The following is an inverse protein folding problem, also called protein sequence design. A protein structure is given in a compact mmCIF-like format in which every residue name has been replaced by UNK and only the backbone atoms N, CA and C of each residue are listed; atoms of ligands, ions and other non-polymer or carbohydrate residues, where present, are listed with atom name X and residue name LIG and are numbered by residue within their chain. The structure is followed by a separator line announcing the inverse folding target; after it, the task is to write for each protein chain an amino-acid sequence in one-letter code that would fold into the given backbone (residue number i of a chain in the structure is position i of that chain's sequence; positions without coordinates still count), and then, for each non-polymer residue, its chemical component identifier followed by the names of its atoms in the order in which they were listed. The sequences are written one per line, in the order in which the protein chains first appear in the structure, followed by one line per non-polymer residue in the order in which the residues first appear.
data_IF_265761811120
#
_entry.id   IF_265761811120
#
_cell.length_a   1.000
_cell.length_b   1.000
_cell.length_c   1.000
_cell.angle_alpha   90.00
_cell.angle_beta   90.00
_cell.angle_gamma   90.00
#
_symmetry.space_group_name_H-M   'P 1'
#
loop_
_entity.id
_entity.type
_entity.pdbx_description
1 polymer ?
#
# COMPACT_ATOMS: atom_id res chain seq x y z
N UNK A 1 19.23 5.65 33.64
CA UNK A 1 18.67 6.58 32.73
C UNK A 1 19.01 7.92 33.78
N UNK A 2 18.57 8.60 34.54
CA UNK A 2 19.10 9.69 35.50
C UNK A 2 20.50 10.25 34.83
N UNK A 3 21.11 9.57 34.60
CA UNK A 3 22.63 10.38 33.66
C UNK A 3 22.28 10.26 32.31
N UNK A 4 22.02 9.81 31.85
CA UNK A 4 21.44 9.90 30.47
C UNK A 4 20.57 11.15 29.58
N UNK A 5 19.71 11.21 30.53
CA UNK A 5 18.41 12.21 30.81
C UNK A 5 19.57 13.87 31.05
N UNK A 6 19.99 13.56 31.78
CA UNK A 6 20.82 15.23 32.17
C UNK A 6 21.90 15.74 31.17
N UNK A 7 22.08 14.56 30.83
CA UNK A 7 23.30 14.57 29.37
C UNK A 7 22.51 15.02 27.85
N UNK A 8 21.46 14.59 27.88
CA UNK A 8 20.68 14.76 26.34
C UNK A 8 20.56 16.70 27.07
N UNK A 9 20.36 17.08 28.12
CA UNK A 9 19.57 18.57 28.22
C UNK A 9 21.40 19.13 28.22
N UNK A 10 22.36 18.67 28.39
CA UNK A 10 23.70 19.19 28.84
C UNK A 10 24.23 19.82 27.21
N UNK A 11 23.89 18.56 26.65
CA UNK A 11 24.63 18.60 25.12
C UNK A 11 23.36 18.98 24.02
N UNK A 12 22.68 19.76 24.17
CA UNK A 12 21.13 19.82 23.63
C UNK A 12 21.61 19.88 21.99
N UNK A 13 22.37 20.65 21.25
CA UNK A 13 22.69 20.73 19.95
C UNK A 13 22.89 19.19 19.45
N UNK A 14 24.62 18.52 20.04
CA UNK A 14 24.21 17.59 19.26
C UNK A 14 23.33 16.21 19.12
N UNK A 15 22.93 16.30 20.40
CA UNK A 15 21.18 15.54 20.47
C UNK A 15 20.23 15.71 19.58
N UNK A 16 19.86 16.64 19.78
CA UNK A 16 19.10 17.33 18.70
C UNK A 16 19.52 17.00 17.22
N UNK A 17 20.86 17.42 16.85
CA UNK A 17 21.08 16.33 15.06
C UNK A 17 20.98 14.91 15.34
N UNK A 18 21.55 13.78 16.10
CA UNK A 18 21.30 12.89 16.44
C UNK A 18 19.74 12.32 15.69
N UNK A 19 18.88 13.11 17.03
CA UNK A 19 17.12 12.91 17.44
C UNK A 19 16.90 13.11 15.65
N UNK A 20 17.32 14.30 15.04
CA UNK A 20 16.61 14.84 13.76
C UNK A 20 16.82 14.33 12.59
N UNK A 21 18.29 13.19 12.30
CA UNK A 21 18.68 12.10 11.54
C UNK A 21 17.74 11.45 12.09
N UNK A 22 17.11 10.50 13.15
CA UNK A 22 16.92 9.26 13.56
C UNK A 22 15.31 10.16 12.93
N UNK A 23 14.56 10.96 13.23
CA UNK A 23 13.61 11.33 13.01
C UNK A 23 13.42 11.60 11.13
N UNK A 24 14.37 11.89 10.33
CA UNK A 24 14.22 12.47 8.82
C UNK A 24 14.25 10.73 8.45
N UNK A 25 15.26 10.15 8.76
CA UNK A 25 15.25 8.51 8.32
C UNK A 25 13.89 7.29 8.75
N UNK A 26 13.66 7.85 9.80
CA UNK A 26 12.06 7.13 10.31
C UNK A 26 10.95 7.77 9.53
N UNK A 27 11.14 8.96 9.23
CA UNK A 27 9.66 9.82 8.67
C UNK A 27 10.08 9.07 7.01
N UNK A 28 11.56 9.23 6.26
CA UNK A 28 11.18 8.55 4.85
C UNK A 28 10.79 7.19 4.69
N UNK A 29 10.97 6.31 5.56
CA UNK A 29 10.82 4.94 5.66
C UNK A 29 9.32 4.99 6.12
N UNK A 30 8.75 5.53 6.92
CA UNK A 30 7.40 5.21 7.20
C UNK A 30 6.31 6.32 5.89
N UNK A 31 6.73 7.33 4.97
CA UNK A 31 6.13 7.57 4.24
C UNK A 31 6.39 6.93 3.33
N UNK A 32 7.37 6.09 2.55
CA UNK A 32 7.88 5.25 1.45
C UNK A 32 6.43 3.87 1.85
N UNK A 33 6.35 3.86 3.06
CA UNK A 33 5.86 2.53 3.23
C UNK A 33 4.55 2.65 2.86
N UNK A 34 3.71 4.21 3.55
CA UNK A 34 2.37 4.30 2.83
C UNK A 34 1.86 4.18 2.04
N UNK A 35 3.22 5.08 0.66
CA UNK A 35 2.67 4.91 -0.57
C UNK A 35 2.57 3.75 -1.07
N UNK A 36 3.58 2.81 -0.63
CA UNK A 36 4.37 1.46 -1.26
C UNK A 36 2.67 0.67 -0.69
N UNK A 37 2.17 0.69 0.11
CA UNK A 37 0.73 0.26 0.88
C UNK A 37 -0.28 0.58 -0.16
N UNK A 38 -0.51 1.98 0.11
CA UNK A 38 -1.59 3.04 -0.72
C UNK A 38 -1.27 2.52 -2.44
N UNK A 39 -0.31 2.53 -3.04
CA UNK A 39 -0.68 1.76 -4.69
C UNK A 39 -0.59 -0.03 -4.52
N UNK A 40 -0.35 -0.48 -3.90
CA UNK A 40 -0.25 -2.07 -3.68
C UNK A 40 -1.80 -2.16 -3.74
N UNK A 41 -2.41 -1.40 -2.51
CA UNK A 41 -4.20 -1.44 -2.71
C UNK A 41 -4.89 -0.91 -3.66
N UNK A 42 -4.35 0.33 -4.26
CA UNK A 42 -4.95 0.53 -5.63
C UNK A 42 -4.69 0.27 -6.56
N UNK A 43 -3.52 -0.99 -6.87
CA UNK A 43 -3.87 -1.91 -7.68
C UNK A 43 -5.13 -3.00 -7.69
N UNK A 44 -5.40 -3.49 -6.02
CA UNK A 44 -6.48 -4.85 -6.31
C UNK A 44 -7.58 -4.63 -5.25
N UNK A 45 -8.29 -3.65 -4.79
CA UNK A 45 -9.47 -2.98 -3.98
C UNK A 45 -10.69 -3.36 -4.73
N UNK A 46 -10.39 -3.37 -5.90
CA UNK A 46 -11.79 -4.00 -6.54
C UNK A 46 -11.65 -5.55 -6.17
N UNK A 47 -10.97 -6.12 -6.56
CA UNK A 47 -10.39 -7.83 -6.41
C UNK A 47 -10.94 -8.15 -4.55
N UNK A 48 -10.24 -7.56 -3.63
CA UNK A 48 -10.67 -8.01 -2.65
C UNK A 48 -12.18 -7.78 -2.13
N UNK A 49 -12.63 -7.17 -2.41
CA UNK A 49 -14.29 -6.88 -2.63
C UNK A 49 -15.15 -8.04 -2.78
N UNK A 50 -14.62 -8.60 -3.55
CA UNK A 50 -15.52 -9.96 -4.21
C UNK A 50 -15.25 -11.25 -2.89
N UNK A 51 -14.38 -11.08 -1.69
CA UNK A 51 -14.13 -12.02 -0.81
C UNK A 51 -14.66 -13.57 -1.53
N UNK A 52 -13.70 -13.67 -2.25
CA UNK A 52 -14.09 -14.88 -3.54
C UNK A 52 -12.34 -15.48 -3.09
N UNK A 53 -12.59 -16.99 -3.54
CA UNK A 53 -11.56 -17.75 -3.46
C UNK A 53 -10.90 -18.20 -4.68
N UNK A 54 -11.82 -17.93 -5.75
CA UNK A 54 -10.83 -18.34 -6.82
C UNK A 54 -11.45 -17.69 -7.97
N UNK A 55 -10.61 -17.19 -9.14
CA UNK A 55 -11.36 -16.49 -10.36
C UNK A 55 -11.10 -17.84 -11.47
N UNK A 56 -11.38 -18.12 -12.54
CA UNK A 56 -11.57 -18.69 -13.70
C UNK A 56 -11.37 -17.79 -14.60
N UNK A 57 -10.51 -18.38 -15.37
CA UNK A 57 -9.76 -17.62 -16.49
C UNK A 57 -9.59 -18.48 -17.55
N UNK A 58 -9.48 -18.14 -19.31
CA UNK A 58 -8.84 -18.81 -20.04
C UNK A 58 -7.26 -19.56 -19.80
N UNK A 59 -7.06 -20.66 -19.97
CA UNK A 59 -5.65 -20.72 -19.60
C UNK A 59 -4.94 -20.03 -20.86
N UNK A 60 -4.97 -19.87 -21.88
CA UNK A 60 -3.99 -19.17 -22.91
C UNK A 60 -3.90 -17.52 -22.14
N UNK A 61 -4.67 -17.20 -21.22
CA UNK A 61 -4.48 -15.86 -20.28
C UNK A 61 -3.40 -15.24 -19.65
N UNK A 62 -3.04 -16.61 -19.58
CA UNK A 62 -1.41 -16.06 -18.50
C UNK A 62 -1.72 -15.43 -17.20
N UNK A 63 -2.78 -16.14 -16.87
CA UNK A 63 -3.31 -14.94 -15.73
C UNK A 63 -3.95 -13.52 -15.55
N UNK A 64 -4.43 -13.31 -16.70
CA UNK A 64 -4.13 -11.88 -17.02
C UNK A 64 -5.60 -11.76 -17.34
N UNK A 65 -6.13 -10.92 -16.51
CA UNK A 65 -7.77 -10.75 -16.49
C UNK A 65 -8.34 -10.28 -18.02
N UNK A 66 -7.61 -8.94 -18.49
CA UNK A 66 -7.87 -8.11 -19.79
C UNK A 66 -7.31 -9.38 -20.91
N UNK A 67 -6.10 -10.42 -20.84
CA UNK A 67 -6.21 -10.84 -22.07
C UNK A 67 -7.49 -12.41 -21.71
N UNK A 68 -7.70 -12.92 -20.76
CA UNK A 68 -9.07 -13.49 -21.04
C UNK A 68 -10.23 -13.40 -21.64
N UNK A 69 -10.35 -14.19 -22.57
CA UNK A 69 -11.43 -13.92 -23.10
C UNK A 69 -12.44 -15.43 -23.81
N UNK A 70 -13.40 -15.49 -22.67
CA UNK A 70 -14.15 -17.12 -22.73
C UNK A 70 -15.76 -16.40 -23.25
N UNK A 71 -16.37 -17.51 -23.55
CA UNK A 71 -17.51 -17.23 -24.23
C UNK A 71 -18.51 -17.36 -22.62
N UNK A 72 -19.66 -16.44 -22.53
CA UNK A 72 -20.43 -17.00 -22.01
C UNK A 72 -21.07 -18.41 -21.74
N UNK A 73 -21.76 -19.09 -22.68
CA UNK A 73 -21.94 -20.77 -22.90
C UNK A 73 -20.44 -21.61 -21.67
N UNK A 74 -19.36 -21.37 -22.03
CA UNK A 74 -18.03 -21.95 -21.37
C UNK A 74 -18.03 -21.35 -20.07
N UNK A 75 -18.64 -20.29 -19.87
CA UNK A 75 -18.56 -19.98 -18.35
C UNK A 75 -19.74 -20.13 -17.18
N UNK A 76 -21.39 -20.30 -17.92
CA UNK A 76 -22.35 -21.31 -17.34
C UNK A 76 -21.98 -22.54 -17.21
N UNK A 77 -20.58 -23.29 -17.76
CA UNK A 77 -20.75 -24.86 -17.99
C UNK A 77 -19.90 -24.61 -16.16
N UNK A 78 -19.45 -23.69 -15.80
CA UNK A 78 -18.34 -23.49 -14.16
C UNK A 78 -19.06 -23.92 -13.18
N UNK A 79 -19.35 -25.06 -12.43
CA UNK A 79 -20.01 -25.26 -11.45
C UNK A 79 -19.76 -24.80 -9.69
N UNK A 80 -20.15 -24.79 -8.99
CA UNK A 80 -19.54 -24.14 -7.46
C UNK A 80 -20.37 -23.34 -6.78
N UNK A 81 -20.23 -23.33 -5.55
CA UNK A 81 -21.31 -23.08 -4.30
C UNK A 81 -22.32 -21.41 -4.92
N UNK A 82 -20.74 -20.33 -5.23
CA UNK A 82 -21.36 -18.65 -5.44
C UNK A 82 -20.55 -18.54 -6.81
N UNK A 83 -21.25 -18.58 -7.76
CA UNK A 83 -20.73 -18.12 -9.05
C UNK A 83 -20.86 -16.77 -9.55
N UNK A 84 -19.90 -15.76 -10.15
CA UNK A 84 -20.48 -14.83 -10.63
C UNK A 84 -19.58 -14.46 -12.11
N UNK A 85 -20.18 -13.69 -12.85
CA UNK A 85 -19.36 -13.20 -14.06
C UNK A 85 -18.96 -11.79 -14.15
N UNK A 86 -17.47 -11.94 -14.53
CA UNK A 86 -16.88 -10.48 -14.90
C UNK A 86 -16.09 -10.47 -16.18
N UNK A 87 -16.81 -9.19 -16.68
CA UNK A 87 -16.42 -8.64 -17.83
C UNK A 87 -15.43 -7.39 -17.42
N UNK A 88 -14.22 -6.92 -18.01
CA UNK A 88 -13.33 -6.21 -17.72
C UNK A 88 -12.55 -5.54 -18.73
N UNK A 89 -12.95 -4.14 -19.17
CA UNK A 89 -11.99 -3.43 -19.77
C UNK A 89 -11.71 -2.47 -19.32
N UNK A 90 -10.20 -1.87 -19.75
CA UNK A 90 -9.58 -0.39 -19.58
C UNK A 90 -10.47 0.67 -20.20
N UNK A 91 -10.78 1.93 -20.29
CA UNK A 91 -11.24 3.00 -20.94
C UNK A 91 -10.79 4.59 -20.29
N UNK A 92 -11.42 5.61 -21.45
CA UNK A 92 -10.59 6.67 -20.68
C UNK A 92 -12.39 7.87 -20.89
N UNK A 93 -12.93 8.24 -19.92
CA UNK A 93 -13.52 8.69 -19.91
C UNK A 93 -13.59 10.46 -19.49
N UNK A 94 -14.85 11.28 -20.46
CA UNK A 94 -14.66 12.61 -19.78
C UNK A 94 -16.20 13.38 -19.26
N UNK A 95 -16.04 14.28 -18.25
CA UNK A 95 -17.23 14.51 -17.47
C UNK A 95 -18.33 15.30 -19.20
N UNK A 96 -19.18 15.73 -18.77
CA UNK A 96 -20.44 16.27 -19.50
C UNK A 96 -21.00 17.40 -19.10
N UNK A 97 -20.76 17.47 -17.79
CA UNK A 97 -20.88 18.61 -16.70
C UNK A 97 -20.02 18.64 -16.02
N UNK A 98 -18.71 18.52 -15.96
CA UNK A 98 -17.87 19.34 -15.61
C UNK A 98 -16.25 19.13 -16.34
N UNK A 99 -16.26 20.37 -16.99
CA UNK A 99 -15.17 20.11 -17.64
C UNK A 99 -13.62 20.22 -17.43
N UNK A 100 -13.56 20.82 -16.12
CA UNK A 100 -12.34 21.15 -14.93
C UNK A 100 -11.99 19.12 -14.91
N UNK A 101 -12.64 17.96 -14.66
CA UNK A 101 -12.70 17.05 -14.42
C UNK A 101 -11.63 16.08 -15.36
N UNK A 102 -11.62 16.91 -16.43
CA UNK A 102 -10.66 16.49 -17.96
C UNK A 102 -10.82 14.86 -18.12
N UNK A 103 -9.79 14.63 -18.39
CA UNK A 103 -9.95 13.07 -19.06
C UNK A 103 -9.57 11.86 -17.50
N UNK A 104 -9.93 11.29 -17.95
CA UNK A 104 -10.47 9.95 -16.26
C UNK A 104 -9.74 8.68 -16.77
N UNK A 105 -9.05 7.97 -16.32
CA UNK A 105 -8.71 6.34 -17.04
C UNK A 105 -9.56 5.79 -15.75
N UNK A 106 -10.30 4.66 -16.38
CA UNK A 106 -10.99 3.92 -15.54
C UNK A 106 -11.05 2.52 -15.83
N UNK A 107 -11.38 1.87 -15.21
CA UNK A 107 -12.04 0.48 -15.37
C UNK A 107 -13.40 -0.24 -15.19
N UNK A 108 -13.81 -0.54 -16.72
CA UNK A 108 -15.12 -0.58 -16.68
C UNK A 108 -15.42 -2.30 -16.54
N UNK A 109 -15.86 -2.44 -15.19
CA UNK A 109 -16.17 -3.82 -14.95
C UNK A 109 -18.10 -4.02 -15.45
N UNK A 110 -18.05 -4.81 -16.54
CA UNK A 110 -19.16 -5.50 -16.75
C UNK A 110 -19.83 -6.46 -15.57
N UNK A 111 -20.69 -6.15 -15.03
CA UNK A 111 -21.29 -7.52 -14.12
C UNK A 111 -22.99 -7.62 -13.89
N UNK A 112 -23.16 -8.66 -12.95
CA UNK A 112 -24.94 -8.85 -12.88
C UNK A 112 -25.21 -8.43 -11.56
N UNK A 113 -25.96 -7.32 -11.04
CA UNK A 113 -26.41 -6.47 -9.83
C UNK A 113 -26.85 -7.49 -8.94
N UNK A 114 -27.20 -8.68 -9.64
CA UNK A 114 -27.67 -9.83 -8.02
C UNK A 114 -26.74 -10.63 -7.92
N UNK A 115 -25.35 -10.65 -8.52
CA UNK A 115 -24.45 -11.48 -7.97
C UNK A 115 -23.38 -11.10 -7.13
N UNK A 116 -22.73 -11.62 -6.05
CA UNK A 116 -21.90 -11.50 -4.91
C UNK A 116 -21.22 -10.28 -4.82
N UNK A 117 -20.41 -9.89 -6.38
CA UNK A 117 -19.19 -8.71 -6.91
C UNK A 117 -20.29 -7.56 -6.74
N UNK A 118 -20.92 -7.58 -6.90
CA UNK A 118 -21.69 -5.97 -6.82
C UNK A 118 -20.95 -5.44 -5.46
N UNK A 119 -20.37 -4.47 -5.80
CA UNK A 119 -19.86 -3.76 -4.52
C UNK A 119 -21.29 -3.19 -3.58
N UNK A 120 -20.77 -3.04 -2.07
CA UNK A 120 -21.63 -1.87 -0.97
C UNK A 120 -21.42 -0.64 -1.76
N UNK A 121 -23.04 -0.27 -2.06
CA UNK A 121 -22.96 1.48 -2.48
C UNK A 121 -22.87 1.94 -0.65
N UNK A 122 -22.03 3.17 -1.10
CA UNK A 122 -21.76 4.07 0.23
C UNK A 122 -22.93 5.32 0.30
N UNK A 123 -23.04 5.58 -1.15
CA UNK A 123 -23.37 6.72 -1.91
C UNK A 123 -25.04 6.18 -3.09
N UNK A 124 -25.62 7.11 -3.24
CA UNK A 124 -26.99 6.87 -4.37
C UNK A 124 -27.17 5.13 -4.33
N UNK A 125 -27.56 5.15 -5.48
CA UNK A 125 -28.39 3.70 -5.87
C UNK A 125 -27.60 2.83 -7.27
N UNK A 126 -27.91 1.23 -6.75
CA UNK A 126 -27.32 0.52 -7.89
C UNK A 126 -27.48 0.89 -9.17
N UNK A 127 -26.87 0.79 -10.16
CA UNK A 127 -27.44 1.17 -12.06
C UNK A 127 -28.27 -0.17 -12.03
N UNK A 128 -29.48 0.40 -12.71
CA UNK A 128 -30.32 -0.46 -13.25
C UNK A 128 -29.82 -0.43 -15.27
N UNK A 129 -29.92 0.25 -15.77
CA UNK A 129 -29.29 0.18 -17.42
C UNK A 129 -28.02 -0.13 -17.52
N UNK A 130 -28.12 -0.70 -18.89
CA UNK A 130 -26.86 -0.05 -19.83
C UNK A 130 -26.48 1.29 -19.73
N UNK A 131 -26.59 2.28 -19.66
CA UNK A 131 -26.31 3.42 -19.54
C UNK A 131 -26.08 4.41 -18.39
N UNK A 132 -26.02 3.34 -17.34
CA UNK A 132 -25.75 3.99 -15.95
C UNK A 132 -24.75 3.07 -15.09
N UNK A 133 -23.75 3.61 -14.49
CA UNK A 133 -22.65 3.30 -13.19
C UNK A 133 -22.19 3.89 -11.84
N UNK A 134 -22.07 2.77 -11.29
CA UNK A 134 -21.73 2.83 -9.85
C UNK A 134 -20.12 3.30 -10.25
N UNK A 135 -19.71 4.24 -9.45
CA UNK A 135 -18.45 4.19 -9.63
C UNK A 135 -17.59 4.50 -8.05
N UNK A 136 -15.98 4.03 -8.30
CA UNK A 136 -15.19 4.26 -6.96
C UNK A 136 -15.52 6.20 -6.23
N UNK A 137 -15.65 5.96 -5.08
CA UNK A 137 -15.56 7.03 -4.25
C UNK A 137 -14.45 8.39 -5.09
N UNK A 138 -13.68 7.36 -5.31
CA UNK A 138 -12.47 8.82 -5.92
C UNK A 138 -12.45 9.61 -7.27
N UNK A 139 -13.80 8.87 -7.74
CA UNK A 139 -14.19 10.10 -8.84
C UNK A 139 -14.51 11.05 -8.03
N UNK A 140 -15.65 11.01 -7.24
CA UNK A 140 -15.74 12.42 -6.67
C UNK A 140 -14.71 13.07 -5.57
N UNK A 141 -14.14 12.56 -5.45
CA UNK A 141 -12.87 13.19 -4.35
C UNK A 141 -11.86 13.86 -5.24
N UNK A 142 -11.27 13.00 -5.74
CA UNK A 142 -10.29 13.23 -6.69
C UNK A 142 -10.52 14.37 -8.22
N UNK A 143 -11.60 13.55 -9.00
CA UNK A 143 -12.31 14.84 -10.12
C UNK A 143 -13.77 15.78 -9.95
N UNK A 144 -14.17 15.87 -8.60
CA UNK A 144 -15.33 16.49 -8.32
C UNK A 144 -16.68 15.96 -9.56
N UNK A 145 -17.00 14.79 -9.68
CA UNK A 145 -17.79 14.41 -9.97
C UNK A 145 -19.29 13.60 -9.00
N UNK A 146 -20.57 14.34 -9.45
CA UNK A 146 -21.29 13.62 -8.58
C UNK A 146 -22.23 12.25 -8.57
N UNK A 147 -23.12 12.29 -8.32
CA UNK A 147 -24.49 11.22 -8.50
C UNK A 147 -25.49 12.47 -9.43
N UNK A 148 -25.98 11.84 -10.56
CA UNK A 148 -26.04 12.28 -11.42
C UNK A 148 -25.44 12.72 -12.93
N UNK A 149 -24.45 13.57 -12.04
CA UNK A 149 -23.06 13.46 -13.72
C UNK A 149 -23.25 12.45 -15.29
N UNK A 150 -22.83 12.81 -16.04
CA UNK A 150 -23.07 11.96 -17.16
C UNK A 150 -21.39 11.98 -17.64
N UNK A 151 -20.64 10.93 -17.31
CA UNK A 151 -19.13 10.31 -18.08
C UNK A 151 -19.25 9.99 -19.60
N UNK A 152 -18.74 10.06 -20.08
CA UNK A 152 -18.42 9.92 -21.99
C UNK A 152 -17.33 9.19 -22.03
N UNK A 153 -17.48 8.13 -22.49
CA UNK A 153 -16.66 7.21 -23.21
C UNK A 153 -15.71 7.85 -24.43
N UNK A 154 -14.54 7.72 -24.06
CA UNK A 154 -13.35 8.73 -25.29
C UNK A 154 -13.78 7.79 -26.30
N UNK A 155 -13.55 8.27 -27.65
CA UNK A 155 -14.01 7.40 -28.72
C UNK A 155 -14.91 6.94 -29.57
N UNK A 156 -15.88 6.90 -28.12
CA UNK A 156 -17.46 6.06 -28.84
C UNK A 156 -18.70 7.56 -27.94
N UNK A 157 -20.11 7.50 -28.84
CA UNK A 157 -20.85 8.35 -28.30
C UNK A 157 -21.16 7.84 -27.09
N UNK A 158 -21.33 6.75 -26.30
CA UNK A 158 -21.62 6.24 -25.11
C UNK A 158 -21.42 6.82 -24.01
N UNK A 159 -22.46 6.82 -23.20
CA UNK A 159 -22.40 7.87 -22.04
C UNK A 159 -22.70 6.96 -20.88
N UNK A 160 -22.20 7.27 -19.87
CA UNK A 160 -22.73 6.46 -18.34
C UNK A 160 -23.10 7.73 -17.43
N UNK A 161 -24.52 7.60 -16.74
CA UNK A 161 -24.75 8.73 -15.65
C UNK A 161 -24.24 7.84 -14.31
N UNK A 162 -23.77 8.22 -13.50
CA UNK A 162 -23.46 8.60 -12.16
C UNK A 162 -24.48 8.26 -11.15
N UNK A 163 -25.17 6.53 -10.66
CA UNK A 163 -25.91 6.44 -10.25
C UNK A 163 -25.88 6.13 -8.86
N UNK A 164 -24.74 5.96 -8.34
CA UNK A 164 -24.03 5.61 -6.65
C UNK A 164 -22.19 5.49 -6.84
N UNK A 165 -21.77 5.55 -5.51
CA UNK A 165 -20.49 5.53 -5.32
C UNK A 165 -20.02 4.23 -4.37
N UNK A 166 -19.19 3.65 -4.59
CA UNK A 166 -18.76 2.50 -3.68
C UNK A 166 -16.98 3.13 -3.23
N UNK A 167 -16.67 2.72 -2.31
CA UNK A 167 -15.56 3.17 -1.68
C UNK A 167 -14.51 2.04 -2.09
N UNK A 168 -12.85 1.99 -2.30
CA UNK A 168 -11.97 0.96 -1.98
C UNK A 168 -12.60 0.10 -3.47
N UNK A 169 -12.89 0.85 -4.45
CA UNK A 169 -12.94 0.22 -5.98
C UNK A 169 -11.69 0.68 -6.95
N UNK A 170 -10.68 -0.14 -6.73
CA UNK A 170 -9.62 0.60 -8.00
C UNK A 170 -8.90 -0.68 -8.52
N UNK A 171 -8.66 -0.84 -9.82
CA UNK A 171 -7.83 -2.14 -10.23
C UNK A 171 -6.85 -1.57 -11.28
N UNK A 172 -5.90 -2.05 -11.16
CA UNK A 172 -4.77 -1.42 -11.81
C UNK A 172 -4.48 -0.02 -11.36
N UNK A 173 -4.85 0.45 -10.22
CA UNK A 173 -4.72 2.25 -10.13
C UNK A 173 -5.53 3.02 -10.56
N UNK A 174 -6.68 2.34 -11.40
CA UNK A 174 -7.77 2.94 -12.21
C UNK A 174 -9.31 2.85 -11.48
N UNK A 175 -9.52 3.74 -10.98
CA UNK A 175 -11.24 3.98 -10.18
C UNK A 175 -12.04 2.82 -11.39
N UNK A 176 -12.78 1.78 -10.45
CA UNK A 176 -13.51 1.11 -11.52
C UNK A 176 -14.82 1.52 -11.30
N UNK A 177 -15.28 1.71 -12.30
CA UNK A 177 -16.82 2.18 -12.92
C UNK A 177 -17.46 0.25 -13.24
N UNK A 178 -18.15 -0.04 -12.16
CA UNK A 178 -19.58 -0.68 -12.49
C UNK A 178 -20.73 -0.78 -13.40
N UNK A 179 -20.86 -1.47 -14.30
CA UNK A 179 -21.99 -1.40 -15.17
C UNK A 179 -22.65 -2.83 -15.61
N UNK A 180 -23.21 -2.87 -16.46
CA UNK A 180 -23.77 -4.28 -16.94
C UNK A 180 -23.08 -4.81 -17.56
N UNK A 181 -23.49 -6.16 -18.08
CA UNK A 181 -22.28 -7.08 -19.04
C UNK A 181 -22.37 -6.94 -20.53
N UNK A 182 -23.95 -6.17 -20.73
CA UNK A 182 -24.69 -5.65 -21.76
C UNK A 182 -23.81 -4.45 -22.33
N UNK A 183 -23.69 -3.33 -21.26
CA UNK A 183 -22.91 -1.96 -21.50
C UNK A 183 -21.01 -2.61 -21.51
N UNK A 184 -20.67 -3.62 -21.10
CA UNK A 184 -19.49 -3.80 -21.40
C UNK A 184 -19.01 -4.00 -22.84
N UNK A 185 -20.49 -5.49 -23.29
CA UNK A 185 -20.21 -5.62 -24.69
C UNK A 185 -20.13 -4.39 -25.51
N UNK A 186 -21.10 -3.14 -25.32
CA UNK A 186 -21.04 -1.71 -26.58
C UNK A 186 -19.78 -1.47 -26.24
N UNK A 187 -19.18 -1.31 -24.69
CA UNK A 187 -17.41 -0.64 -24.48
C UNK A 187 -16.60 -0.97 -25.39
N UNK A 188 -16.36 -2.89 -25.38
CA UNK A 188 -15.17 -3.61 -26.20
C UNK A 188 -15.34 -4.04 -27.38
N UNK A 189 -16.76 -4.27 -27.73
CA UNK A 189 -16.62 -4.86 -29.00
C UNK A 189 -17.86 -3.84 -30.23
N UNK A 190 -18.35 -2.84 -29.61
CA UNK A 190 -18.85 -1.73 -30.39
C UNK A 190 -20.12 -2.00 -30.50
N UNK A 191 -21.11 -2.83 -30.02
CA UNK A 191 -22.09 -3.48 -30.29
C UNK A 191 -22.82 -4.66 -29.37
N UNK A 192 -23.85 -4.57 -28.27
CA UNK A 192 -24.30 -5.48 -28.02
C UNK A 192 -24.45 -6.63 -28.54
N UNK A 193 -23.71 -8.13 -27.63
CA UNK A 193 -24.14 -9.49 -27.99
C UNK A 193 -24.78 -9.81 -26.75
N UNK A 194 -25.74 -10.21 -27.24
CA UNK A 194 -26.76 -11.18 -25.81
C UNK A 194 -26.75 -12.66 -26.04
N UNK A 195 -26.03 -12.82 -26.94
CA UNK A 195 -25.94 -14.54 -27.06
C UNK A 195 -25.04 -15.34 -26.49
N UNK A 196 -25.00 -16.44 -26.42
CA UNK A 196 -24.52 -17.87 -25.34
C UNK A 196 -22.67 -17.33 -25.91
N UNK A 197 -22.71 -16.97 -27.15
CA UNK A 197 -21.58 -16.72 -27.85
C UNK A 197 -20.81 -14.94 -27.41
N UNK A 198 -21.71 -14.69 -26.92
CA UNK A 198 -21.04 -13.30 -25.70
C UNK A 198 -19.85 -13.30 -25.28
N UNK A 199 -18.36 -12.37 -25.22
CA UNK A 199 -17.73 -12.93 -24.39
C UNK A 199 -17.09 -11.79 -23.28
N UNK A 200 -17.14 -12.63 -22.15
CA UNK A 200 -16.50 -12.09 -20.64
C UNK A 200 -14.90 -12.45 -20.64
N UNK A 201 -14.64 -11.84 -19.71
CA UNK A 201 -12.99 -12.13 -19.07
C UNK A 201 -12.99 -13.08 -18.08
N UNK A 202 -14.05 -13.39 -16.95
CA UNK A 202 -14.08 -14.43 -16.16
C UNK A 202 -15.41 -14.95 -15.49
N UNK A 203 -14.89 -16.07 -14.29
CA UNK A 203 -15.89 -16.82 -13.24
C UNK A 203 -15.12 -16.36 -12.15
N UNK A 204 -15.62 -15.53 -11.39
CA UNK A 204 -15.78 -15.11 -10.02
C UNK A 204 -16.38 -16.48 -8.83
N UNK A 205 -15.61 -17.09 -8.34
CA UNK A 205 -16.11 -18.20 -7.34
C UNK A 205 -15.66 -17.82 -5.75
N UNK A 206 -16.95 -17.96 -4.91
CA UNK A 206 -16.92 -18.12 -3.94
C UNK A 206 -16.78 -19.26 -3.05
N UNK A 207 -16.32 -20.19 -2.53
CA UNK A 207 -16.53 -21.55 -2.25
C UNK A 207 -15.72 -22.77 -2.56
N UNK A 208 -15.96 -23.59 -3.14
CA UNK A 208 -15.43 -24.37 -4.30
C UNK A 208 -16.12 -24.67 -5.73
N UNK A 209 -15.31 -25.32 -6.19
CA UNK A 209 -15.60 -25.19 -7.61
C UNK A 209 -15.66 -26.89 -7.87
N UNK A 210 -16.88 -27.40 -8.39
CA UNK A 210 -17.18 -28.54 -8.82
C UNK A 210 -17.20 -29.15 -9.97
N UNK A 211 -17.27 -28.46 -10.73
CA UNK A 211 -16.84 -28.59 -12.39
C UNK A 211 -15.90 -27.37 -12.90
N UNK A 212 -15.22 -27.61 -13.99
CA UNK A 212 -14.36 -26.77 -14.50
C UNK A 212 -14.31 -27.68 -15.84
N UNK A 213 -14.65 -26.78 -16.79
CA UNK A 213 -14.35 -26.95 -18.62
C UNK A 213 -12.56 -26.74 -18.57
N UNK A 214 -12.49 -27.94 -19.81
CA UNK A 214 -10.59 -28.53 -20.24
C UNK A 214 -10.26 -26.96 -20.37
N UNK A 215 -10.70 -25.94 -21.18
CA UNK A 215 -10.26 -24.94 -21.77
C UNK A 215 -9.44 -23.88 -20.69
N UNK A 216 -10.59 -23.98 -19.45
CA UNK A 216 -10.46 -22.68 -18.65
C UNK A 216 -9.49 -23.35 -17.19
N UNK A 217 -8.97 -22.46 -16.55
CA UNK A 217 -8.01 -22.67 -15.55
C UNK A 217 -8.61 -21.74 -13.96
N UNK A 218 -8.24 -22.55 -12.77
CA UNK A 218 -9.14 -22.33 -11.48
C UNK A 218 -7.39 -21.43 -10.99
N UNK A 219 -7.68 -20.09 -10.75
CA UNK A 219 -6.70 -19.43 -9.95
C UNK A 219 -6.70 -19.02 -8.68
N UNK A 220 -6.16 -18.88 -7.35
CA UNK A 220 -6.82 -18.47 -6.19
C UNK A 220 -6.85 -16.56 -6.30
N UNK A 221 -7.41 -16.24 -5.46
CA UNK A 221 -7.05 -14.59 -5.31
C UNK A 221 -5.59 -14.10 -5.42
N UNK A 222 -5.35 -14.95 -4.44
CA UNK A 222 -3.84 -14.13 -4.24
C UNK A 222 -3.20 -14.83 -4.99
N UNK A 223 -3.14 -15.75 -5.44
CA UNK A 223 -1.84 -15.75 -6.76
C UNK A 223 -2.44 -15.18 -7.85
N UNK A 224 -4.08 -15.04 -8.33
CA UNK A 224 -4.40 -13.65 -9.14
C UNK A 224 -3.94 -12.31 -8.82
N UNK A 225 -3.91 -12.13 -7.50
CA UNK A 225 -3.51 -10.37 -6.97
C UNK A 225 -2.04 -10.51 -6.91
N UNK A 226 -1.29 -11.37 -7.04
CA UNK A 226 0.13 -11.38 -7.36
C UNK A 226 0.78 -11.68 -8.69
N UNK A 227 0.03 -12.03 -9.92
CA UNK A 227 -0.03 -11.65 -10.88
C UNK A 227 -0.27 -10.84 -11.63
N UNK A 228 -1.10 -9.76 -11.15
CA UNK A 228 -1.30 -8.84 -11.79
C UNK A 228 -0.34 -7.80 -12.26
N UNK A 229 -0.05 -7.63 -13.47
CA UNK A 229 0.67 -6.61 -14.30
C UNK A 229 1.64 -5.83 -13.70
N UNK A 230 3.22 -5.88 -12.85
CA UNK A 230 3.65 -5.41 -12.28
C UNK A 230 3.69 -4.83 -10.72
N UNK A 231 2.71 -6.02 -10.43
CA UNK A 231 1.96 -5.77 -9.18
C UNK A 231 3.27 -6.38 -8.26
N UNK A 232 3.39 -7.47 -8.35
CA UNK A 232 4.74 -7.77 -7.80
C UNK A 232 6.37 -7.17 -7.80
N UNK A 233 6.55 -6.91 -8.95
CA UNK A 233 7.91 -6.15 -9.18
C UNK A 233 7.65 -4.81 -8.43
N UNK A 234 6.63 -4.05 -8.62
CA UNK A 234 6.27 -2.64 -7.37
C UNK A 234 6.39 -3.34 -6.22
N UNK A 235 5.78 -4.09 -5.33
CA UNK A 235 5.97 -4.60 -3.85
C UNK A 235 7.61 -4.75 -3.55
N UNK A 236 7.65 -5.91 -4.62
CA UNK A 236 9.31 -6.16 -4.14
C UNK A 236 10.06 -4.50 -4.48
N UNK A 237 10.12 -4.35 -5.35
CA UNK A 237 11.20 -2.77 -5.69
C UNK A 237 11.07 -1.97 -4.30
N UNK A 238 9.79 -1.67 -3.56
CA UNK A 238 9.13 -0.75 -2.56
C UNK A 238 10.01 -1.60 -1.35
N UNK A 239 9.60 -3.10 -1.20
CA UNK A 239 9.95 -3.43 -0.21
C UNK A 239 11.64 -3.83 0.16
N UNK A 240 12.79 -3.86 -1.06
CA UNK A 240 13.87 -3.32 -1.14
C UNK A 240 14.63 -1.77 -0.86
N UNK A 241 14.08 -1.16 -1.39
CA UNK A 241 14.05 0.74 -1.19
C UNK A 241 14.08 0.77 0.69
N UNK A 242 12.71 -0.12 1.23
CA UNK A 242 12.52 0.19 2.49
C UNK A 242 13.86 -0.34 3.56
N UNK A 243 13.85 -1.75 3.06
CA UNK A 243 14.82 -2.89 3.51
C UNK A 243 16.37 -1.80 3.57
N UNK A 244 16.50 -1.38 2.38
CA UNK A 244 18.04 -0.47 2.24
C UNK A 244 18.15 0.28 2.98
N UNK A 245 16.87 1.40 3.08
CA UNK A 245 16.60 2.75 4.31
C UNK A 245 16.81 1.94 5.37
N UNK A 246 16.23 1.07 5.93
CA UNK A 246 16.25 0.62 7.24
C UNK A 246 18.05 0.01 7.98
N UNK A 247 18.72 -0.59 6.56
CA UNK A 247 20.03 -0.88 6.79
C UNK A 247 20.98 0.67 7.21
N UNK A 248 20.76 1.53 5.73
CA UNK A 248 21.44 3.20 6.33
C UNK A 248 21.13 3.55 7.36
N UNK A 249 19.97 3.51 8.12
CA UNK A 249 19.58 3.85 9.24
C UNK A 249 20.57 3.31 10.06
N UNK A 250 20.66 1.80 10.49
CA UNK A 250 21.69 1.36 11.12
C UNK A 250 22.72 1.68 11.41
N UNK A 251 23.47 1.72 10.09
CA UNK A 251 24.87 2.39 9.75
C UNK A 251 24.77 3.69 10.13
N UNK A 252 24.19 4.71 9.56
CA UNK A 252 24.11 6.01 10.52
C UNK A 252 24.03 6.25 11.67
N UNK A 253 23.06 5.60 12.59
CA UNK A 253 23.04 5.31 13.63
C UNK A 253 24.42 5.03 14.63
N UNK A 254 25.06 3.87 14.08
CA UNK A 254 26.04 3.08 14.29
C UNK A 254 27.48 4.31 14.39
N UNK A 255 27.44 4.98 13.39
CA UNK A 255 28.60 5.84 13.41
C UNK A 255 27.91 7.18 14.54
N UNK A 256 26.72 7.49 14.43
CA UNK A 256 26.29 8.51 15.31
C UNK A 256 26.88 8.36 16.75
N UNK A 257 26.53 7.07 17.05
CA UNK A 257 26.38 6.68 18.49
C UNK A 257 28.20 6.43 18.70
N UNK A 258 28.48 5.63 17.94
CA UNK A 258 30.26 5.74 18.24
C UNK A 258 31.28 6.92 18.42
N UNK A 259 30.91 8.26 17.60
CA UNK A 259 31.00 8.98 17.69
C UNK A 259 30.78 10.05 18.73
N UNK A 260 29.45 10.11 19.27
CA UNK A 260 29.01 10.25 20.34
C UNK A 260 30.01 9.36 21.52
N UNK A 261 29.81 8.32 21.77
CA UNK A 261 31.09 7.48 22.64
C UNK A 261 32.11 8.06 22.69
N UNK A 262 33.03 7.90 22.21
CA UNK A 262 34.45 8.67 21.39
C UNK A 262 34.56 9.85 22.21
N UNK A 263 33.58 11.25 21.98
CA UNK A 263 33.41 12.50 22.64
C UNK A 263 33.49 12.29 23.91
N UNK A 264 32.68 11.37 24.55
CA UNK A 264 32.65 10.76 25.97
C UNK A 264 33.92 10.08 26.91
N UNK A 265 34.94 9.76 26.08
CA UNK A 265 36.21 9.17 26.01
C UNK A 265 36.52 9.46 27.70
N UNK A 266 36.65 10.77 27.96
CA UNK A 266 37.48 11.59 29.36
C UNK A 266 36.75 11.70 30.15
N UNK A 267 34.73 11.65 30.17
CA UNK A 267 34.05 11.45 31.15
C UNK A 267 33.81 9.93 31.29
N UNK A 268 33.91 8.98 30.45
CA UNK A 268 34.15 7.62 31.34
C UNK A 268 35.12 7.17 31.77
N UNK A 269 36.51 7.94 31.07
CA UNK A 269 37.50 7.30 31.92
C UNK A 269 37.54 8.23 33.47
N UNK A 270 36.91 9.18 33.84
CA UNK A 270 37.17 9.84 35.25
C UNK A 270 35.62 8.81 36.03
N UNK A 271 34.84 8.31 35.41
CA UNK A 271 33.94 7.61 35.86
C UNK A 271 34.05 6.33 36.42
N UNK A 272 35.09 5.86 34.95
CA UNK A 272 36.03 4.09 35.51
C UNK A 272 36.81 4.53 36.84
N UNK A 273 37.57 5.35 36.90
CA UNK A 273 38.85 5.50 38.16
C UNK A 273 37.94 5.78 39.46
N UNK A 274 36.76 6.33 39.32
CA UNK A 274 35.62 6.40 40.89
C UNK A 274 35.11 5.00 40.75
N UNK A 275 35.40 3.95 40.16
CA UNK A 275 35.09 2.51 40.55
C UNK A 275 33.51 2.21 39.58
N UNK A 276 33.27 2.86 38.62
CA UNK A 276 31.98 2.30 37.77
C UNK A 276 32.42 1.42 36.87
N UNK A 277 31.70 0.52 36.27
CA UNK A 277 31.89 -1.20 36.16
C UNK A 277 31.70 -0.50 34.85
N UNK A 278 32.34 -0.47 33.33
CA UNK A 278 31.83 -0.99 32.37
C UNK A 278 30.76 -1.40 31.73
N UNK A 279 29.75 -2.34 32.82
CA UNK A 279 28.69 -3.00 32.33
C UNK A 279 27.72 -1.40 32.78
N UNK A 280 27.89 -0.55 33.79
CA UNK A 280 27.31 0.57 33.74
C UNK A 280 27.17 1.55 32.82
N UNK A 281 28.30 1.86 32.32
CA UNK A 281 28.46 2.69 30.94
C UNK A 281 27.56 2.06 29.80
N UNK A 282 28.12 0.55 29.68
CA UNK A 282 27.40 0.21 28.61
C UNK A 282 26.13 0.34 28.36
N UNK A 283 25.08 0.08 29.93
CA UNK A 283 23.52 -0.07 29.87
C UNK A 283 23.56 1.59 29.64
N UNK A 284 24.22 2.30 30.52
CA UNK A 284 23.97 4.02 30.19
C UNK A 284 23.93 4.23 28.75
N UNK A 285 25.07 3.92 27.86
CA UNK A 285 24.59 4.33 26.42
C UNK A 285 23.56 3.56 25.90
N UNK A 286 23.29 2.33 26.19
CA UNK A 286 22.03 1.72 25.23
C UNK A 286 20.70 2.39 25.90
N UNK A 287 20.63 2.87 27.25
CA UNK A 287 19.43 3.60 27.27
C UNK A 287 19.79 4.87 26.56
N UNK A 288 20.36 5.44 26.35
CA UNK A 288 20.50 6.85 25.99
C UNK A 288 20.14 6.54 24.22
N UNK A 289 20.47 5.92 23.10
CA UNK A 289 20.35 5.21 22.40
C UNK A 289 18.91 4.78 22.15
N UNK A 290 18.46 4.15 23.30
CA UNK A 290 16.91 3.51 23.37
C UNK A 290 16.08 4.90 23.26
N UNK A 291 16.27 5.83 24.11
CA UNK A 291 15.26 7.04 24.32
C UNK A 291 15.71 7.68 22.88
N UNK A 292 16.34 8.01 22.16
CA UNK A 292 17.31 9.05 21.26
C UNK A 292 16.24 8.57 20.25
N UNK A 293 15.95 7.31 19.80
CA UNK A 293 15.43 6.34 18.90
C UNK A 293 14.53 6.43 19.10
N UNK A 294 13.68 5.92 20.27
CA UNK A 294 12.21 6.17 20.73
C UNK A 294 11.08 7.23 19.94
N UNK A 295 12.35 8.34 20.78
CA UNK A 295 11.30 9.89 19.91
C UNK A 295 11.90 10.09 18.91
N UNK A 296 12.98 9.66 18.25
CA UNK A 296 13.09 10.14 16.68
C UNK A 296 12.33 9.10 16.11
N UNK A 297 11.99 8.18 16.58
CA UNK A 297 11.14 7.01 15.22
C UNK A 297 9.61 7.65 15.72
N UNK A 298 9.23 8.02 16.74
CA UNK A 298 8.08 8.65 17.12
C UNK A 298 7.39 9.99 16.56
N UNK A 299 8.50 10.74 16.57
CA UNK A 299 8.56 11.89 15.66
C UNK A 299 8.48 12.05 14.12
N UNK A 300 9.19 10.60 13.98
CA UNK A 300 9.01 10.27 12.14
C UNK A 300 7.42 9.69 12.01
N UNK A 301 7.15 8.96 12.92
CA UNK A 301 5.81 8.73 12.67
C UNK A 301 4.77 9.60 12.56
N UNK A 302 4.61 10.69 13.54
CA UNK A 302 3.76 11.82 13.94
C UNK A 302 4.35 12.55 12.52
N UNK A 303 5.07 12.60 12.37
CA UNK A 303 5.36 13.60 10.41
C UNK A 303 4.75 13.03 9.55
N UNK A 304 5.17 11.51 9.50
CA UNK A 304 4.31 11.20 8.20
C UNK A 304 2.35 11.09 8.40
N UNK A 305 2.04 10.66 9.42
CA UNK A 305 0.38 10.85 9.96
C UNK A 305 0.41 12.44 9.68
N UNK A 306 1.20 13.31 10.19
CA UNK A 306 0.58 14.65 10.40
C UNK A 306 0.63 14.99 8.32
N UNK A 307 1.75 14.76 8.19
CA UNK A 307 1.72 14.97 6.58
C UNK A 307 0.44 14.17 5.53
N UNK A 308 0.24 12.98 5.92
CA UNK A 308 -1.23 12.55 5.55
C UNK A 308 -2.03 12.76 5.44
N UNK A 309 -2.39 13.68 6.54
CA UNK A 309 -3.60 14.94 6.12
C UNK A 309 -3.64 15.80 5.48
N UNK A 310 -2.17 16.51 4.79
CA UNK A 310 -1.96 17.56 3.98
C UNK A 310 -1.80 16.97 2.37
N UNK A 311 -1.86 15.60 2.25
CA UNK A 311 -2.03 15.08 0.55
C UNK A 311 -2.98 15.30 -0.01
N UNK A 312 -2.80 15.78 -0.93
CA UNK A 312 -3.94 15.67 -2.13
C UNK A 312 -4.40 14.36 -2.55
N UNK A 313 -5.76 13.81 -2.49
CA UNK A 313 -6.00 12.49 -2.83
C UNK A 313 -5.74 11.46 -3.83
N UNK A 314 -5.18 12.17 -4.77
CA UNK A 314 -4.24 11.78 -6.07
C UNK A 314 -3.05 10.74 -5.41
N UNK A 315 -2.69 11.10 -4.49
CA UNK A 315 -1.57 10.76 -3.76
C UNK A 315 -1.93 9.17 -3.12
N UNK A 316 -1.56 8.32 -3.86
CA UNK A 316 -1.52 6.60 -3.29
C UNK A 316 -1.23 6.63 -1.69
N UNK A 317 -1.66 7.15 -1.01
CA UNK A 317 -0.48 6.67 0.35
C UNK A 317 -2.13 6.27 1.50
N UNK A 318 -1.79 5.07 1.73
CA UNK A 318 -2.53 4.71 3.28
C UNK A 318 -1.76 3.93 3.99
N UNK A 319 -2.45 4.63 5.32
CA UNK A 319 -1.43 4.23 6.77
C UNK A 319 -1.96 2.69 7.36
N UNK A 320 -0.80 1.75 7.03
CA UNK A 320 -0.92 0.65 8.10
C UNK A 320 -0.40 0.45 9.37
N UNK A 321 -1.15 0.36 10.17
CA UNK A 321 -0.35 0.91 11.52
C UNK A 321 -0.24 -0.45 11.81
N UNK A 322 0.07 -1.91 11.46
CA UNK A 322 0.89 -3.00 11.72
C UNK A 322 1.94 -3.11 10.98
N UNK A 323 2.29 -2.35 9.97
CA UNK A 323 3.52 -1.83 8.96
C UNK A 323 4.41 -1.22 10.03
N UNK A 324 3.49 -0.15 10.05
CA UNK A 324 4.08 1.32 11.31
C UNK A 324 4.92 0.47 12.05
N UNK A 325 3.98 -0.18 13.11
CA UNK A 325 4.42 -1.14 14.20
C UNK A 325 6.07 -2.03 14.03
N UNK A 326 6.13 -2.87 13.33
CA UNK A 326 6.74 -4.00 12.28
C UNK A 326 8.14 -2.95 12.11
N UNK A 327 7.63 -1.82 11.18
CA UNK A 327 8.50 -1.18 10.97
C UNK A 327 9.36 -0.10 12.33
N UNK A 328 8.58 0.50 12.72
CA UNK A 328 9.18 1.19 14.74
C UNK A 328 9.83 0.50 15.31
N UNK A 329 9.18 -1.60 15.56
CA UNK A 329 10.11 -2.35 16.38
C UNK A 329 11.68 -2.55 15.67
N UNK A 330 11.63 -2.74 14.50
CA UNK A 330 13.13 -3.12 13.69
C UNK A 330 13.93 -2.00 13.48
N UNK A 331 12.73 -1.12 13.44
CA UNK A 331 13.94 0.77 13.69
C UNK A 331 14.78 0.51 14.90
N UNK A 332 13.79 0.34 16.01
CA UNK A 332 14.50 0.53 17.39
C UNK A 332 15.67 -0.61 17.78
N UNK A 333 15.21 -1.88 17.23
CA UNK A 333 15.92 -3.12 17.05
C UNK A 333 17.74 -2.78 16.54
N UNK A 334 17.68 -2.81 15.65
CA UNK A 334 18.52 -1.99 14.79
C UNK A 334 19.52 -0.95 15.34
N UNK A 335 18.77 0.42 15.86
CA UNK A 335 19.76 1.37 16.55
C UNK A 335 20.29 0.64 17.86
N UNK A 336 19.63 -0.27 19.02
CA UNK A 336 20.17 -0.53 19.94
C UNK A 336 21.71 -1.77 19.66
N UNK A 337 21.24 -2.45 18.58
CA UNK A 337 22.36 -3.28 18.06
C UNK A 337 23.80 -2.01 17.45
N UNK A 338 23.24 -0.96 16.81
CA UNK A 338 24.60 -0.49 16.85
C UNK A 338 25.12 0.47 17.36
N UNK A 339 24.44 0.71 18.85
CA UNK A 339 24.72 1.32 20.39
C UNK A 339 25.70 -0.14 21.09
N UNK A 340 25.24 -1.11 20.95
CA UNK A 340 25.79 -2.48 21.48
C UNK A 340 27.21 -2.29 20.84
N UNK A 341 27.42 -2.38 19.31
CA UNK A 341 28.74 -2.18 18.85
C UNK A 341 29.73 -1.19 18.94
N UNK A 342 29.06 -0.35 19.39
CA UNK A 342 30.27 1.44 19.91
C UNK A 342 30.23 1.15 21.21
N UNK A 343 29.54 0.22 21.88
CA UNK A 343 30.07 -0.01 23.20
C UNK A 343 31.26 -1.01 23.65
N UNK A 344 30.95 -1.66 22.77
CA UNK A 344 32.11 -2.76 22.76
C UNK A 344 33.81 -1.87 22.91
N UNK A 345 33.74 -1.24 22.01
CA UNK A 345 35.06 -0.23 21.86
C UNK A 345 35.33 0.37 22.91
N UNK A 346 34.31 0.75 24.11
CA UNK A 346 34.73 1.97 25.11
C UNK A 346 35.15 0.99 26.35
N UNK A 347 34.49 -0.52 26.36
CA UNK A 347 35.02 -0.96 27.89
C UNK A 347 36.14 -1.22 27.57
N UNK A 348 36.49 -1.96 26.90
CA UNK A 348 38.27 -2.40 25.99
C UNK A 348 38.90 -1.13 26.73
N UNK A 349 38.97 0.52 26.93
CA UNK A 349 39.62 1.48 26.86
C UNK A 349 40.48 1.61 28.63
N UNK A 350 41.49 1.53 28.35
CA UNK A 350 42.00 1.45 29.62
C UNK A 350 41.68 3.38 30.37
N UNK A 351 41.42 3.60 31.22
CA UNK A 351 40.49 4.78 32.19
C UNK A 351 42.77 5.73 32.40
N UNK A 352 43.82 5.01 31.87
CA UNK A 352 44.89 5.67 32.01
C UNK A 352 45.23 6.53 30.83
N UNK A 353 45.23 6.02 30.13
CA UNK A 353 45.27 6.30 28.68
C UNK A 353 44.46 7.19 28.55
N UNK A 354 43.23 6.90 29.05
CA UNK A 354 41.40 8.17 28.62
C UNK A 354 41.73 9.76 29.48
N UNK A 355 42.25 9.77 30.36
CA UNK A 355 42.62 10.78 31.38
C UNK A 355 43.74 11.98 31.08
N UNK A 356 45.08 11.45 30.82
CA UNK A 356 46.15 12.10 30.20
C UNK A 356 47.14 10.94 31.23
#
# INVERSE_FOLDING_TARGET
MFLALNEIIHSKLRYALVAGVMFLIAYLVFFLTGLAYGLAQDNRTAVDKWEADYIVLSKDANTNLGMSMITKKTAQEVKGDKVAYLAQTPGVVTSKDNDEAGKINVSFFGIDPDQFIMPNIVEGKAFVGNDEAVGDISLKEEYGLGIGDTVKLSGSDKTFRLTGFTENAKFNVSPVLYTTLDAYQEIRFEKTDTSENARINAVVVRGQIDDLPNDLEKISISKFINELPGYSAQVLTFGFMIGFLIVIAAIVIGIFIYVLTMQKINIFGVLKAQGMTGGFIARSVVAQTFLLSFFGIGLGLLGTVGTSFLLPDTVPFQSNWLFFGVISVLMLVVAILGALFSVRAIVKIDPLKAIG
#
